data_IF_079971100813
#
_entry.id   IF_079971100813
#
_cell.length_a   1.000
_cell.length_b   1.000
_cell.length_c   1.000
_cell.angle_alpha   90.00
_cell.angle_beta   90.00
_cell.angle_gamma   90.00
#
_symmetry.space_group_name_H-M   'P 1'
#
loop_
_entity.id
_entity.type
_entity.pdbx_description
1 polymer ?
#
# COMPACT_ATOMS: atom_id res chain seq x y z
N UNK A 1 70.51 28.82 17.99
CA UNK A 1 70.37 28.42 16.45
C UNK A 1 70.28 26.83 16.68
N UNK A 2 69.48 26.62 15.97
CA UNK A 2 69.01 26.13 14.49
C UNK A 2 70.06 24.85 14.40
N UNK A 3 69.54 23.52 13.98
CA UNK A 3 68.72 23.56 12.85
C UNK A 3 67.56 22.08 13.03
N UNK A 4 66.78 22.26 12.28
CA UNK A 4 65.52 21.39 11.76
C UNK A 4 66.13 19.64 11.69
N UNK A 5 65.09 19.22 12.24
CA UNK A 5 65.38 18.24 11.26
C UNK A 5 63.48 17.67 11.32
N UNK A 6 63.12 17.04 10.29
CA UNK A 6 61.73 16.51 9.65
C UNK A 6 61.76 15.56 9.53
N UNK A 7 60.77 14.72 10.36
CA UNK A 7 60.56 13.30 10.31
C UNK A 7 59.23 12.95 10.28
N UNK A 8 58.74 13.12 8.69
CA UNK A 8 57.57 12.74 8.29
C UNK A 8 57.17 11.58 9.30
N UNK A 9 55.68 11.36 9.70
CA UNK A 9 55.48 9.76 9.91
C UNK A 9 53.49 10.00 9.71
N UNK A 10 53.36 9.79 8.63
CA UNK A 10 51.86 9.56 8.24
C UNK A 10 51.21 8.09 8.83
N UNK A 11 50.79 8.38 9.49
CA UNK A 11 49.78 6.99 10.30
C UNK A 11 48.40 7.21 9.84
N UNK A 12 48.07 6.74 8.68
CA UNK A 12 46.92 5.52 8.77
C UNK A 12 45.69 5.91 9.26
N UNK A 13 44.50 6.58 8.40
CA UNK A 13 43.51 5.88 8.56
C UNK A 13 42.78 5.09 9.56
N UNK A 14 42.17 5.62 10.45
CA UNK A 14 41.10 4.89 11.02
C UNK A 14 39.66 5.95 10.83
N UNK A 15 39.24 5.34 8.95
CA UNK A 15 37.89 5.29 9.07
C UNK A 15 36.97 4.64 9.61
N UNK A 16 36.30 5.65 10.62
CA UNK A 16 35.10 4.85 11.36
C UNK A 16 34.29 4.91 9.93
N UNK A 17 34.24 4.32 9.14
CA UNK A 17 33.15 3.71 8.13
C UNK A 17 32.13 3.05 9.52
N UNK A 18 31.52 3.96 9.72
CA UNK A 18 29.84 2.95 10.53
C UNK A 18 29.65 2.30 9.03
N UNK A 19 29.68 1.26 8.97
CA UNK A 19 29.20 -0.21 7.74
C UNK A 19 28.03 -0.31 8.73
N UNK A 20 27.33 0.37 8.36
CA UNK A 20 25.76 0.33 8.82
C UNK A 20 25.38 -1.06 8.10
N UNK A 21 25.66 -2.10 8.86
CA UNK A 21 24.87 -3.48 8.70
C UNK A 21 23.33 -3.11 8.33
N UNK A 22 22.50 -2.95 6.97
CA UNK A 22 21.30 -3.11 7.08
C UNK A 22 20.69 -4.32 7.01
N UNK A 23 19.66 -4.53 7.77
CA UNK A 23 19.57 -5.98 8.06
C UNK A 23 19.10 -6.92 6.61
N UNK A 24 19.44 -8.12 6.20
CA UNK A 24 18.74 -8.64 4.56
C UNK A 24 17.40 -8.42 4.74
N UNK A 25 16.29 -8.57 6.15
CA UNK A 25 15.21 -8.08 6.32
C UNK A 25 14.60 -6.73 5.77
N UNK A 26 15.33 -5.65 5.95
CA UNK A 26 15.10 -4.29 5.91
C UNK A 26 15.08 -4.46 4.23
N UNK A 27 16.36 -4.63 3.76
CA UNK A 27 16.21 -4.86 2.15
C UNK A 27 15.28 -5.31 1.72
N UNK A 28 14.97 -6.63 1.81
CA UNK A 28 13.40 -6.82 1.12
C UNK A 28 12.68 -6.84 1.50
N UNK A 29 12.22 -5.90 2.46
CA UNK A 29 10.81 -5.10 2.60
C UNK A 29 10.75 -3.72 1.65
N UNK A 30 11.50 -3.27 1.33
CA UNK A 30 11.72 -2.27 0.64
C UNK A 30 12.02 -2.79 -0.99
N UNK A 31 12.84 -3.96 -1.28
CA UNK A 31 12.53 -4.23 -2.58
C UNK A 31 11.16 -4.78 -2.95
N UNK A 32 10.22 -5.16 -1.80
CA UNK A 32 8.85 -5.52 -2.06
C UNK A 32 8.28 -3.92 -2.16
N UNK A 33 8.68 -2.95 -1.52
CA UNK A 33 7.72 -1.62 -2.09
C UNK A 33 7.74 -0.88 -3.23
N UNK A 34 9.59 -1.05 -4.00
CA UNK A 34 10.13 -0.86 -5.44
C UNK A 34 9.71 -1.59 -6.04
N UNK A 35 8.96 -2.96 -5.87
CA UNK A 35 8.30 -3.27 -6.85
C UNK A 35 6.80 -3.07 -7.17
N UNK A 36 5.72 -2.88 -5.92
CA UNK A 36 4.71 -2.30 -5.81
C UNK A 36 4.95 -1.23 -6.67
N UNK A 37 5.72 0.17 -6.32
CA UNK A 37 5.48 1.34 -6.92
C UNK A 37 5.86 0.94 -8.49
N UNK A 38 6.60 0.04 -9.37
CA UNK A 38 7.07 -0.71 -10.42
C UNK A 38 5.43 -0.91 -11.06
N UNK A 39 4.16 -1.90 -10.44
CA UNK A 39 3.33 -2.24 -10.78
C UNK A 39 2.29 -1.23 -11.32
N UNK A 40 2.14 -0.09 -9.86
CA UNK A 40 1.13 1.10 -9.85
C UNK A 40 1.59 2.02 -10.80
N UNK A 41 2.82 2.66 -11.11
CA UNK A 41 3.44 3.46 -12.31
C UNK A 41 4.06 3.09 -13.23
N UNK A 42 4.25 1.91 -13.92
CA UNK A 42 4.98 1.67 -14.85
C UNK A 42 3.44 1.55 -15.97
N UNK A 43 3.70 2.29 -17.07
CA UNK A 43 2.77 2.07 -18.33
C UNK A 43 2.83 0.69 -18.65
N UNK A 44 1.39 0.26 -18.48
CA UNK A 44 1.14 -1.30 -19.31
C UNK A 44 1.52 -1.02 -20.92
N UNK A 45 3.00 -1.54 -21.69
CA UNK A 45 2.58 -1.05 -23.23
C UNK A 45 1.61 -1.78 -23.84
N UNK A 46 0.71 -0.82 -24.27
CA UNK A 46 -0.36 -1.19 -25.08
C UNK A 46 -2.01 -0.82 -24.41
N UNK A 47 -2.07 0.44 -23.74
CA UNK A 47 -3.13 0.42 -23.37
C UNK A 47 -4.25 0.88 -24.79
N UNK A 48 -4.25 -0.70 -25.47
CA UNK A 48 -5.51 -0.54 -26.74
C UNK A 48 -6.60 -1.34 -26.20
N UNK A 49 -7.97 -0.67 -25.98
CA UNK A 49 -9.00 -1.13 -24.86
C UNK A 49 -9.27 -2.45 -26.26
N UNK A 50 -9.49 -3.11 -26.30
CA UNK A 50 -9.86 -4.83 -26.43
C UNK A 50 -10.86 -5.09 -25.19
N UNK A 51 -12.23 -5.03 -25.52
CA UNK A 51 -12.99 -5.83 -25.03
C UNK A 51 -12.89 -7.54 -25.80
N UNK A 52 -12.36 -8.44 -25.22
CA UNK A 52 -12.40 -9.98 -25.79
C UNK A 52 -12.50 -11.04 -25.03
N UNK A 53 -13.83 -11.43 -24.91
CA UNK A 53 -14.15 -12.51 -24.48
C UNK A 53 -12.95 -13.49 -24.80
N UNK A 54 -12.09 -13.43 -24.70
CA UNK A 54 -10.62 -14.93 -25.38
C UNK A 54 -10.82 -16.37 -24.58
N UNK A 55 -11.78 -16.96 -25.50
CA UNK A 55 -10.73 -18.55 -25.31
C UNK A 55 -10.30 -18.55 -25.97
N UNK A 56 -9.00 -19.26 -26.19
CA UNK A 56 -7.77 -19.93 -26.68
C UNK A 56 -7.20 -21.07 -25.76
N UNK A 57 -7.18 -22.35 -26.44
CA UNK A 57 -6.38 -22.64 -25.44
C UNK A 57 -4.99 -23.18 -26.59
N UNK A 58 -3.99 -23.72 -25.77
CA UNK A 58 -3.23 -24.54 -26.05
C UNK A 58 -2.12 -25.08 -25.01
N UNK A 59 -2.01 -25.82 -24.62
CA UNK A 59 -0.76 -26.85 -24.13
C UNK A 59 0.12 -26.73 -22.68
N UNK A 60 0.11 -25.24 -22.60
CA UNK A 60 0.89 -24.40 -21.00
C UNK A 60 -0.27 -23.65 -20.20
N UNK A 61 -1.17 -23.75 -20.47
CA UNK A 61 -2.63 -22.61 -19.95
C UNK A 61 -3.11 -23.11 -18.58
N UNK A 62 -2.69 -23.87 -17.82
CA UNK A 62 -2.94 -24.27 -16.24
C UNK A 62 -2.41 -22.92 -15.29
N UNK A 63 -1.20 -23.27 -15.43
CA UNK A 63 0.24 -21.83 -14.46
C UNK A 63 -0.41 -20.42 -14.85
N UNK A 64 -0.43 -20.49 -16.08
CA UNK A 64 -0.51 -18.50 -16.77
C UNK A 64 -2.09 -18.50 -16.09
N UNK A 65 -3.13 -19.34 -16.51
CA UNK A 65 -4.95 -18.94 -16.08
C UNK A 65 -4.91 -18.98 -14.56
N UNK A 66 -3.96 -19.84 -13.78
CA UNK A 66 -3.87 -19.75 -12.31
C UNK A 66 -3.59 -18.19 -12.21
N UNK A 67 -1.82 -17.74 -12.18
CA UNK A 67 -1.47 -16.97 -12.44
C UNK A 67 -2.72 -15.47 -12.52
N UNK A 68 -3.32 -15.69 -13.49
CA UNK A 68 -4.31 -14.30 -14.02
C UNK A 68 -5.41 -14.54 -13.05
N UNK A 69 -6.10 -15.57 -12.92
CA UNK A 69 -7.07 -15.65 -11.64
C UNK A 69 -6.53 -15.67 -10.27
N UNK A 70 -5.33 -15.46 -9.87
CA UNK A 70 -4.51 -15.12 -8.42
C UNK A 70 -4.79 -13.37 -8.50
N UNK A 71 -4.42 -12.91 -9.70
CA UNK A 71 -4.40 -11.46 -10.16
C UNK A 71 -5.45 -10.65 -10.04
N UNK A 72 -6.84 -11.40 -10.20
CA UNK A 72 -7.53 -11.12 -10.76
C UNK A 72 -8.52 -11.04 -9.54
N UNK A 73 -8.45 -12.14 -8.09
CA UNK A 73 -8.82 -12.54 -7.12
C UNK A 73 -8.36 -11.24 -6.29
N UNK A 74 -6.98 -10.80 -6.59
CA UNK A 74 -6.13 -9.96 -6.04
C UNK A 74 -6.74 -8.40 -5.38
N UNK A 75 -7.18 -8.23 -6.91
CA UNK A 75 -7.38 -7.04 -7.45
C UNK A 75 -9.49 -6.75 -6.95
N UNK A 76 -9.97 -7.78 -6.78
CA UNK A 76 -11.33 -7.83 -6.49
C UNK A 76 -11.27 -7.74 -5.25
N UNK A 77 -10.51 -8.69 -4.35
CA UNK A 77 -10.37 -8.51 -3.04
C UNK A 77 -9.56 -6.89 -2.43
N UNK A 78 -8.77 -6.09 -3.07
CA UNK A 78 -8.24 -4.65 -2.92
C UNK A 78 -9.91 -3.44 -3.02
N UNK A 79 -10.42 -4.11 -4.24
CA UNK A 79 -11.39 -2.91 -4.99
C UNK A 79 -12.79 -3.32 -3.44
N UNK A 80 -13.05 -4.33 -3.03
CA UNK A 80 -13.73 -4.69 -1.71
C UNK A 80 -12.99 -4.08 -0.46
N UNK A 81 -11.87 -4.00 -0.34
CA UNK A 81 -11.68 -3.18 1.10
C UNK A 81 -11.62 -1.79 0.56
N UNK A 82 -11.53 -1.66 0.01
CA UNK A 82 -11.52 -0.25 -0.73
C UNK A 82 -12.94 0.68 -0.38
N UNK A 83 -14.19 -0.51 -1.35
CA UNK A 83 -15.60 0.25 -0.95
C UNK A 83 -15.99 0.08 0.41
N UNK A 84 -15.56 -0.88 0.66
CA UNK A 84 -15.75 -0.58 2.94
C UNK A 84 -15.17 0.54 3.19
N UNK A 85 -14.18 0.85 3.04
CA UNK A 85 -13.69 1.64 3.88
C UNK A 85 -14.15 3.14 3.45
N UNK A 86 -14.21 3.59 1.78
CA UNK A 86 -14.89 4.33 1.40
C UNK A 86 -16.18 4.74 2.12
N UNK A 87 -17.55 3.75 2.17
CA UNK A 87 -18.71 3.34 2.81
C UNK A 87 -18.48 4.19 4.13
N UNK A 88 -17.56 3.38 4.75
CA UNK A 88 -17.58 3.93 6.27
C UNK A 88 -16.82 5.30 6.33
N UNK A 89 -16.13 5.88 5.73
CA UNK A 89 -15.72 7.30 5.92
C UNK A 89 -16.48 8.34 5.31
N UNK A 90 -17.78 7.60 4.70
CA UNK A 90 -18.53 8.33 4.00
C UNK A 90 -19.79 9.01 5.28
N UNK A 91 -20.19 7.60 5.83
CA UNK A 91 -21.12 7.71 6.64
C UNK A 91 -20.29 8.36 8.01
N UNK A 92 -19.32 8.43 8.44
CA UNK A 92 -18.57 9.17 9.47
C UNK A 92 -18.48 10.88 8.71
N UNK A 93 -19.04 11.29 7.43
CA UNK A 93 -18.88 12.86 7.28
C UNK A 93 -20.17 12.71 7.28
N UNK A 94 -21.42 11.62 6.76
CA UNK A 94 -22.56 11.78 7.48
C UNK A 94 -23.39 12.23 8.49
N UNK A 95 -22.90 11.73 9.20
CA UNK A 95 -23.19 11.51 10.69
C UNK A 95 -22.45 13.28 11.37
N UNK A 96 -22.03 13.36 10.87
CA UNK A 96 -21.01 15.02 11.04
C UNK A 96 -21.73 16.21 10.45
N UNK A 97 -21.86 15.50 9.49
CA UNK A 97 -22.83 16.57 8.49
C UNK A 97 -24.52 16.80 9.05
N UNK A 98 -25.30 15.81 9.40
CA UNK A 98 -26.33 16.00 10.39
C UNK A 98 -26.23 16.70 11.57
N UNK A 99 -25.28 16.26 11.92
CA UNK A 99 -24.89 16.73 13.62
C UNK A 99 -23.44 17.34 13.48
N UNK A 100 -23.69 18.49 13.52
CA UNK A 100 -22.17 19.38 13.86
C UNK A 100 -21.79 19.31 15.01
N UNK A 101 -22.10 19.39 16.21
CA UNK A 101 -21.86 19.06 17.26
C UNK A 101 -20.95 17.65 17.55
N UNK A 102 -21.19 16.52 16.76
CA UNK A 102 -20.43 14.98 16.84
C UNK A 102 -19.37 15.19 16.72
N UNK A 103 -18.33 14.98 17.35
CA UNK A 103 -16.64 14.90 17.18
C UNK A 103 -16.83 13.81 16.23
N UNK A 104 -15.21 13.85 15.92
CA UNK A 104 -15.13 12.69 15.15
C UNK A 104 -14.77 11.38 15.12
N UNK A 105 -14.28 11.06 16.60
CA UNK A 105 -14.35 9.90 17.70
C UNK A 105 -15.93 9.17 17.45
N UNK A 106 -16.80 10.41 17.91
CA UNK A 106 -18.10 9.97 18.29
C UNK A 106 -19.02 9.12 17.06
N UNK A 107 -18.60 9.89 15.67
CA UNK A 107 -19.31 9.63 14.69
C UNK A 107 -18.88 8.52 13.93
N UNK A 108 -17.05 8.30 14.48
CA UNK A 108 -16.42 6.85 14.06
C UNK A 108 -17.29 5.61 14.55
N UNK A 109 -17.72 6.03 16.14
CA UNK A 109 -18.21 5.25 17.17
C UNK A 109 -19.52 4.30 16.96
N UNK A 110 -20.29 5.66 15.92
CA UNK A 110 -21.61 5.43 16.02
C UNK A 110 -21.46 4.58 14.51
N UNK A 111 -20.71 5.30 13.56
CA UNK A 111 -21.03 3.93 12.31
C UNK A 111 -19.72 2.55 12.56
N UNK A 112 -19.24 2.21 13.44
CA UNK A 112 -18.70 0.75 13.62
C UNK A 112 -20.19 0.16 14.51
N UNK A 113 -20.92 0.78 15.31
CA UNK A 113 -22.23 -0.08 15.45
C UNK A 113 -23.50 -0.28 14.63
N UNK A 114 -23.78 0.67 13.61
CA UNK A 114 -24.27 0.50 12.69
C UNK A 114 -23.56 -0.91 12.06
N UNK A 115 -22.27 -0.94 11.49
CA UNK A 115 -21.72 -1.38 10.84
C UNK A 115 -21.90 -3.00 11.61
N UNK A 116 -21.44 -2.88 13.02
CA UNK A 116 -21.09 -4.34 13.35
C UNK A 116 -23.24 -4.98 13.96
N UNK A 117 -24.27 -4.18 13.84
CA UNK A 117 -25.45 -4.36 13.58
C UNK A 117 -26.01 -5.61 12.55
N UNK A 118 -24.75 -5.48 11.50
CA UNK A 118 -25.18 -6.35 10.17
C UNK A 118 -24.01 -7.30 10.20
N UNK A 119 -23.21 -6.86 10.97
CA UNK A 119 -22.04 -8.10 11.03
C UNK A 119 -22.55 -8.90 12.57
N UNK A 120 -23.01 -9.78 13.04
CA UNK A 120 -23.66 -10.07 14.31
C UNK A 120 -22.59 -11.62 14.71
N UNK A 121 -21.74 -11.25 16.14
CA UNK A 121 -20.35 -12.49 16.66
C UNK A 121 -18.73 -11.33 16.04
N UNK A 122 -18.60 -10.41 15.41
CA UNK A 122 -17.91 -9.74 15.28
C UNK A 122 -17.90 -8.71 16.30
N UNK A 123 -16.70 -8.46 17.06
CA UNK A 123 -16.23 -8.02 18.22
C UNK A 123 -15.73 -6.26 17.42
N UNK A 124 -16.40 -5.30 18.28
CA UNK A 124 -16.48 -3.71 17.65
C UNK A 124 -14.04 -3.72 17.45
N UNK A 125 -13.91 -4.45 18.25
CA UNK A 125 -12.29 -3.80 18.51
C UNK A 125 -11.52 -5.01 17.38
N UNK A 126 -12.14 -5.78 16.72
CA UNK A 126 -11.79 -6.31 15.57
C UNK A 126 -12.14 -5.80 14.51
N UNK A 127 -13.60 -5.48 14.69
CA UNK A 127 -13.91 -4.43 13.13
C UNK A 127 -12.83 -2.92 13.24
N UNK A 128 -12.53 -2.04 14.28
CA UNK A 128 -12.02 -1.58 14.07
C UNK A 128 -10.60 -1.73 13.78
N UNK A 129 -9.88 -3.15 13.75
CA UNK A 129 -8.56 -3.41 13.19
C UNK A 129 -8.76 -3.63 11.83
N UNK A 130 -10.00 -4.59 11.65
CA UNK A 130 -10.31 -4.21 10.01
C UNK A 130 -10.28 -2.86 9.14
N UNK A 131 -11.61 -2.09 9.60
CA UNK A 131 -11.21 -0.39 9.42
C UNK A 131 -10.04 -0.24 8.85
N UNK A 132 -9.06 -0.05 10.10
CA UNK A 132 -8.15 0.41 9.92
C UNK A 132 -6.84 0.13 8.64
N UNK A 133 -7.09 -1.23 8.33
CA UNK A 133 -6.49 -1.54 7.55
C UNK A 133 -7.11 -1.71 6.29
N UNK A 134 -8.72 -1.31 5.98
CA UNK A 134 -8.97 -1.21 5.01
C UNK A 134 -8.86 0.47 4.50
N UNK A 135 -8.83 1.20 5.78
CA UNK A 135 -8.54 2.86 5.59
C UNK A 135 -6.73 2.75 5.12
N UNK A 136 -5.72 2.11 4.82
CA UNK A 136 -4.86 2.05 4.52
C UNK A 136 -5.33 2.24 2.60
N UNK A 137 -5.66 1.23 2.63
CA UNK A 137 -6.20 0.60 1.46
C UNK A 137 -6.58 2.20 0.66
N UNK A 138 -8.18 2.50 0.64
CA UNK A 138 -8.69 4.08 0.99
C UNK A 138 -7.54 4.76 0.42
N UNK A 139 -6.58 4.79 1.55
CA UNK A 139 -5.69 6.17 1.54
C UNK A 139 -4.75 6.12 0.37
N UNK A 140 -4.28 5.19 -0.06
CA UNK A 140 -3.65 5.51 -1.60
C UNK A 140 -4.76 5.64 -3.13
N UNK A 141 -5.70 4.73 -2.82
CA UNK A 141 -6.47 4.61 -4.24
C UNK A 141 -7.30 5.98 -4.18
N UNK A 142 -7.30 6.21 -3.19
CA UNK A 142 -8.37 7.51 -3.30
C UNK A 142 -7.62 8.90 -3.87
N UNK A 143 -6.23 8.54 -3.86
CA UNK A 143 -5.36 9.49 -3.96
C UNK A 143 -4.73 9.51 -5.39
N UNK A 144 -4.41 8.07 -5.70
CA UNK A 144 -3.71 7.82 -7.26
C UNK A 144 -4.93 7.38 -8.06
N UNK A 145 -6.08 7.28 -7.72
CA UNK A 145 -7.26 7.09 -8.84
C UNK A 145 -7.43 5.30 -8.32
N UNK A 146 -8.69 4.72 -8.31
CA UNK A 146 -8.77 3.66 -8.17
C UNK A 146 -8.82 2.67 -9.47
N UNK A 147 -8.81 2.95 -10.70
CA UNK A 147 -8.58 2.39 -11.62
C UNK A 147 -7.09 1.55 -11.74
N UNK A 148 -5.99 2.29 -10.67
CA UNK A 148 -4.98 1.68 -10.47
C UNK A 148 -4.89 0.26 -9.66
N UNK A 149 -5.98 -0.08 -9.14
CA UNK A 149 -5.64 -1.22 -8.87
C UNK A 149 -5.87 -2.48 -9.78
N UNK A 150 -6.40 -1.54 -10.91
CA UNK A 150 -6.12 -2.84 -12.11
C UNK A 150 -5.02 -3.03 -12.30
N UNK A 151 -3.84 -2.35 -11.99
CA UNK A 151 -2.58 -2.52 -12.20
C UNK A 151 -1.53 -3.46 -11.11
N UNK A 152 -2.40 -3.42 -10.21
CA UNK A 152 -1.73 -4.57 -9.16
C UNK A 152 -1.68 -5.79 -9.32
N UNK A 153 -1.15 -6.80 -9.69
CA UNK A 153 -0.37 -7.70 -10.34
C UNK A 153 0.00 -9.01 -8.78
N UNK A 154 0.80 -8.49 -8.59
CA UNK A 154 1.54 -9.73 -7.16
C UNK A 154 1.18 -9.49 -5.75
N UNK A 155 0.36 -8.18 -6.13
CA UNK A 155 0.00 -7.72 -4.44
C UNK A 155 -1.22 -8.16 -3.71
N UNK A 156 -1.61 -8.96 -2.88
CA UNK A 156 -2.98 -9.24 -2.07
C UNK A 156 -3.08 -7.60 -1.37
N UNK A 157 -4.26 -7.96 -1.19
CA UNK A 157 -5.14 -6.65 0.05
C UNK A 157 -3.88 -6.52 1.12
N UNK A 158 -4.00 -7.65 1.50
CA UNK A 158 -3.23 -7.83 2.92
C UNK A 158 -1.64 -7.12 2.97
N UNK A 159 -1.29 -7.11 2.07
CA UNK A 159 0.34 -6.54 1.62
C UNK A 159 -0.06 -4.83 1.37
N UNK A 160 -1.31 -4.69 0.85
CA UNK A 160 -0.92 -2.94 0.60
C UNK A 160 -1.73 -2.58 1.75
N UNK A 161 -2.78 -3.24 2.41
CA UNK A 161 -3.57 -2.80 4.05
C UNK A 161 -1.98 -2.58 5.00
N UNK A 162 -0.71 -3.63 5.29
CA UNK A 162 0.35 -3.23 5.89
C UNK A 162 1.43 -2.00 5.14
N UNK A 163 0.97 -1.42 4.59
CA UNK A 163 1.89 0.01 4.12
C UNK A 163 1.78 0.53 5.14
N UNK A 164 2.97 1.59 5.53
CA UNK A 164 3.57 2.29 6.73
C UNK A 164 2.73 3.41 6.52
N UNK A 165 2.55 4.36 7.39
CA UNK A 165 2.19 5.63 6.69
C UNK A 165 2.77 6.81 5.87
N UNK A 166 4.26 6.25 5.96
CA UNK A 166 5.64 6.70 5.01
C UNK A 166 5.65 5.92 4.39
N UNK A 167 5.51 4.79 3.44
CA UNK A 167 4.93 4.51 2.24
C UNK A 167 3.91 4.66 1.66
N UNK A 168 2.80 5.04 2.17
CA UNK A 168 1.77 5.53 1.86
C UNK A 168 1.69 6.86 1.40
N UNK A 169 2.51 8.12 2.22
CA UNK A 169 2.88 9.40 1.66
C UNK A 169 3.84 8.89 0.25
N UNK A 170 5.09 7.90 0.55
CA UNK A 170 6.00 8.22 -0.81
C UNK A 170 4.81 8.19 -2.28
N UNK A 171 4.09 6.92 -2.20
CA UNK A 171 3.19 6.52 -3.54
C UNK A 171 2.43 7.69 -3.65
N UNK A 172 2.01 8.46 -2.68
CA UNK A 172 0.88 9.87 -3.34
C UNK A 172 1.70 10.86 -3.47
N UNK A 173 3.04 11.27 -2.83
CA UNK A 173 3.98 12.24 -3.39
C UNK A 173 4.57 11.62 -4.89
N UNK A 174 5.04 10.80 -5.15
CA UNK A 174 5.58 10.02 -6.53
C UNK A 174 3.77 10.29 -7.44
N UNK A 175 3.15 9.75 -7.34
CA UNK A 175 1.78 10.33 -8.13
C UNK A 175 1.98 11.70 -8.81
N UNK A 176 1.80 12.78 -7.80
CA UNK A 176 1.75 13.75 -7.69
C UNK A 176 2.54 14.66 -8.68
N UNK A 177 4.12 13.99 -8.63
CA UNK A 177 5.14 14.50 -9.41
C UNK A 177 5.91 13.75 -10.83
N UNK A 178 4.33 12.82 -11.25
CA UNK A 178 4.13 11.86 -12.63
C UNK A 178 3.12 12.45 -13.29
#
# INVERSE_FOLDING_TARGET
GDDTNVQESESQSRRNSSRRWTSPRITREQEKFQALLQELFTPAKGEKAKNVDEEEEDADGSATRAGLRVTKANQDEILCWYKYAEGFENRVRDIRTQDSSVTDPTARSRAYREVSQHLPGITEANLRKKTQKARNIYKVFVRIGINKIKRVKSYSAIAISNLSSTQIQSIIILHAVT
#
